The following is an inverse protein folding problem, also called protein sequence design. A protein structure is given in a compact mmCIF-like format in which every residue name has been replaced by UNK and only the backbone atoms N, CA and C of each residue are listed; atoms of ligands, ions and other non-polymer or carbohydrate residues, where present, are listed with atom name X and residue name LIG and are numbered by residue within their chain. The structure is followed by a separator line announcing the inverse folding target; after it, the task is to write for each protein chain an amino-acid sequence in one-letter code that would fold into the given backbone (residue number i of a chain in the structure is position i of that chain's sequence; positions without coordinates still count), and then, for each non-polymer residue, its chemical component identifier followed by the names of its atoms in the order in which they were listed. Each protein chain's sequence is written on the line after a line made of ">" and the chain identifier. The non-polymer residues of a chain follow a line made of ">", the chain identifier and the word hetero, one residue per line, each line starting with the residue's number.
data_IF_627861424175
#
_entry.id   IF_627861424175
#
_cell.length_a   1.000
_cell.length_b   1.000
_cell.length_c   1.000
_cell.angle_alpha   90.00
_cell.angle_beta   90.00
_cell.angle_gamma   90.00
#
_symmetry.space_group_name_H-M   'P 1'
#
loop_
_entity.id
_entity.type
_entity.pdbx_description
1 polymer ?
#
# COMPACT_ATOMS: atom_id res chain seq x y z
N UNK A 1 -29.79 -9.18 -27.47
CA UNK A 1 -29.32 -10.22 -26.78
C UNK A 1 -27.95 -9.66 -25.70
N UNK A 2 -28.23 -10.05 -24.72
CA UNK A 2 -27.69 -9.25 -23.11
C UNK A 2 -26.03 -9.00 -23.74
N UNK A 3 -25.86 -7.56 -23.27
CA UNK A 3 -24.80 -7.09 -23.12
C UNK A 3 -24.37 -6.54 -21.88
N UNK A 4 -25.21 -7.37 -20.64
CA UNK A 4 -24.97 -7.66 -19.08
C UNK A 4 -23.81 -8.41 -18.27
N UNK A 5 -23.10 -8.81 -19.60
CA UNK A 5 -21.39 -9.38 -19.15
C UNK A 5 -20.32 -8.04 -18.78
N UNK A 6 -20.68 -6.83 -18.91
CA UNK A 6 -19.74 -5.51 -18.42
C UNK A 6 -19.95 -5.23 -17.26
N UNK A 7 -21.29 -5.47 -16.33
CA UNK A 7 -21.73 -4.70 -15.02
C UNK A 7 -20.95 -5.54 -13.60
N UNK A 8 -20.37 -6.52 -13.99
CA UNK A 8 -19.89 -7.15 -12.74
C UNK A 8 -18.90 -7.34 -12.19
N UNK A 9 -17.74 -6.18 -13.04
CA UNK A 9 -16.68 -5.98 -12.72
C UNK A 9 -16.01 -4.74 -12.64
N UNK A 10 -15.38 -4.88 -12.35
CA UNK A 10 -14.80 -3.19 -11.69
C UNK A 10 -12.89 -3.07 -11.75
N UNK A 11 -12.47 -2.53 -12.54
CA UNK A 11 -10.90 -2.38 -12.83
C UNK A 11 -10.36 -0.94 -12.62
N UNK A 12 -9.39 -0.75 -12.25
CA UNK A 12 -8.42 0.44 -12.24
C UNK A 12 -6.83 -0.37 -12.97
N UNK A 13 -6.66 0.98 -13.91
CA UNK A 13 -5.19 0.90 -14.44
C UNK A 13 -4.18 1.99 -13.80
N UNK A 14 -3.04 1.53 -13.46
CA UNK A 14 -1.89 2.76 -13.13
C UNK A 14 -0.61 2.51 -13.93
N UNK A 15 0.31 2.78 -14.26
CA UNK A 15 1.63 3.46 -14.71
C UNK A 15 2.63 2.49 -13.38
N UNK A 16 3.74 1.88 -13.85
CA UNK A 16 4.06 1.85 -12.79
C UNK A 16 5.92 2.36 -13.40
N UNK A 17 6.92 2.90 -12.43
CA UNK A 17 8.03 2.65 -12.85
C UNK A 17 8.88 1.64 -12.87
N UNK A 18 8.41 0.35 -12.22
CA UNK A 18 8.92 -0.90 -11.98
C UNK A 18 9.32 -1.49 -13.51
N UNK A 19 10.29 -2.23 -13.86
CA UNK A 19 10.29 -3.00 -14.79
C UNK A 19 9.58 -4.49 -14.41
N UNK A 20 8.80 -4.74 -15.80
CA UNK A 20 7.69 -5.40 -16.15
C UNK A 20 7.57 -7.11 -14.62
N UNK A 21 9.24 -7.65 -14.99
CA UNK A 21 9.58 -9.08 -13.95
C UNK A 21 9.55 -8.25 -12.02
N UNK A 22 10.28 -6.79 -12.21
CA UNK A 22 10.18 -7.01 -10.67
C UNK A 22 9.28 -6.26 -10.23
N UNK A 23 7.94 -5.54 -10.95
CA UNK A 23 6.56 -5.75 -10.66
C UNK A 23 5.77 -6.97 -10.03
N UNK A 24 5.91 -8.23 -11.27
CA UNK A 24 5.65 -9.22 -11.24
C UNK A 24 6.83 -10.00 -9.60
N UNK A 25 7.79 -10.26 -9.48
CA UNK A 25 8.30 -10.04 -8.04
C UNK A 25 7.18 -9.74 -6.53
N UNK A 26 7.40 -8.48 -6.81
CA UNK A 26 6.93 -7.33 -6.48
C UNK A 26 5.46 -7.99 -5.68
N UNK A 27 4.96 -8.57 -6.30
CA UNK A 27 3.08 -9.25 -6.46
C UNK A 27 3.25 -10.14 -5.94
N UNK A 28 3.98 -10.88 -6.14
CA UNK A 28 4.02 -12.81 -5.53
C UNK A 28 4.75 -13.26 -4.60
N UNK A 29 5.67 -11.81 -4.20
CA UNK A 29 6.79 -11.91 -2.98
C UNK A 29 5.90 -12.00 -1.54
N UNK A 30 4.63 -10.64 -1.25
CA UNK A 30 3.91 -10.44 -0.11
C UNK A 30 2.40 -10.29 -0.68
N UNK A 31 1.60 -11.38 -0.15
CA UNK A 31 0.78 -11.22 -0.86
C UNK A 31 -0.08 -10.06 0.88
N UNK A 32 0.13 -10.34 1.72
CA UNK A 32 -0.01 -9.54 3.03
C UNK A 32 0.25 -7.85 2.45
N UNK A 33 1.49 -7.57 2.78
CA UNK A 33 1.82 -6.73 1.85
C UNK A 33 1.01 -5.59 0.51
N UNK A 34 0.32 -6.75 0.09
CA UNK A 34 -0.14 -6.38 -1.24
C UNK A 34 -1.70 -5.83 -0.78
N UNK A 35 -2.65 -6.37 -0.23
CA UNK A 35 -3.49 -5.84 0.13
C UNK A 35 -3.79 -5.09 1.69
N UNK A 36 -2.28 -4.53 2.61
CA UNK A 36 -2.23 -3.67 3.59
C UNK A 36 -2.03 -2.18 2.90
N UNK A 37 -1.63 -2.50 1.14
CA UNK A 37 -1.44 -1.00 1.06
C UNK A 37 -2.13 -0.23 1.22
N UNK A 38 -3.53 -0.88 0.67
CA UNK A 38 -4.86 0.01 0.92
C UNK A 38 -5.18 0.76 2.27
N UNK A 39 -5.75 1.96 1.87
CA UNK A 39 -5.96 2.60 2.98
C UNK A 39 -6.77 2.57 3.48
N UNK A 40 -7.46 1.58 2.39
CA UNK A 40 -9.82 1.87 2.96
C UNK A 40 -9.44 -0.07 3.51
N UNK A 41 -8.34 -0.54 3.96
CA UNK A 41 -8.37 -1.97 4.40
C UNK A 41 -7.86 -1.61 6.11
N UNK A 42 -8.22 -2.46 7.00
CA UNK A 42 -7.73 -2.33 8.12
C UNK A 42 -7.33 -3.74 8.90
N UNK A 43 -5.85 -4.97 8.34
CA UNK A 43 -6.08 -5.89 8.57
C UNK A 43 -5.35 -5.96 9.57
N UNK A 44 -6.26 -6.59 10.92
CA UNK A 44 -5.99 -7.02 12.27
C UNK A 44 -5.29 -8.62 12.71
N UNK A 45 -5.63 -9.32 11.80
CA UNK A 45 -5.41 -10.89 11.80
C UNK A 45 -5.02 -11.39 10.88
N UNK A 46 -3.53 -11.75 10.56
CA UNK A 46 -3.17 -12.57 9.13
C UNK A 46 -2.22 -13.62 9.78
N UNK A 47 -3.17 -14.75 9.11
CA UNK A 47 -2.27 -16.02 9.36
C UNK A 47 -2.32 -16.74 8.18
N UNK A 48 -1.05 -17.43 7.68
CA UNK A 48 -0.79 -18.11 6.65
C UNK A 48 -1.24 -19.77 6.71
N UNK A 49 -2.04 -20.28 6.38
CA UNK A 49 -2.69 -21.46 6.29
C UNK A 49 -1.73 -22.57 5.35
N UNK A 50 -0.89 -21.94 4.36
CA UNK A 50 0.06 -23.53 4.02
C UNK A 50 -0.24 -22.87 2.31
N UNK A 51 0.36 -23.44 1.53
CA UNK A 51 -0.04 -24.02 0.14
C UNK A 51 -0.38 -22.82 -0.98
N UNK A 52 0.21 -21.21 -0.45
CA UNK A 52 -0.32 -19.71 -0.82
C UNK A 52 -1.89 -19.54 -0.29
N UNK A 53 -2.41 -20.18 0.62
CA UNK A 53 -3.43 -20.21 1.59
C UNK A 53 -3.45 -19.08 2.76
N UNK A 54 -4.40 -18.10 2.90
CA UNK A 54 -4.34 -17.21 3.68
C UNK A 54 -5.88 -16.92 4.36
N UNK A 55 -5.79 -16.83 5.57
CA UNK A 55 -7.04 -16.24 6.45
C UNK A 55 -6.66 -14.93 6.93
N UNK A 56 -7.44 -14.11 7.06
CA UNK A 56 -7.39 -12.71 7.36
C UNK A 56 -8.75 -12.33 7.83
N UNK A 57 -8.58 -11.00 9.19
CA UNK A 57 -9.37 -10.39 10.06
C UNK A 57 -9.46 -9.33 9.97
N UNK A 58 -10.31 -8.50 9.43
CA UNK A 58 -10.46 -6.76 9.57
C UNK A 58 -11.61 -6.27 9.35
N UNK A 59 -11.11 -4.93 9.06
CA UNK A 59 -12.04 -4.43 8.34
C UNK A 59 -12.05 -3.41 7.54
N UNK A 60 -13.30 -3.29 6.58
CA UNK A 60 -13.27 -2.35 5.64
C UNK A 60 -13.42 -1.27 6.08
N UNK A 61 -12.88 0.00 5.53
CA UNK A 61 -13.04 1.42 6.25
C UNK A 61 -14.44 2.35 5.31
N UNK A 62 -14.19 1.82 4.02
CA UNK A 62 -15.27 2.60 3.14
C UNK A 62 -16.48 2.28 3.27
N UNK A 63 -16.77 0.68 4.10
CA UNK A 63 -18.08 0.16 3.94
C UNK A 63 -18.48 -0.06 5.47
N UNK A 64 -16.94 0.04 6.56
CA UNK A 64 -17.34 0.09 8.05
C UNK A 64 -17.34 -1.49 8.58
N UNK A 65 -17.82 -2.27 7.43
CA UNK A 65 -18.08 -3.82 7.55
C UNK A 65 -16.44 -4.24 8.34
N UNK A 66 -17.07 -5.33 8.96
CA UNK A 66 -15.92 -6.40 9.86
C UNK A 66 -15.63 -7.85 8.17
N UNK A 67 -14.43 -7.85 8.26
CA UNK A 67 -14.36 -9.13 7.31
C UNK A 67 -13.45 -10.07 8.38
N UNK A 68 -13.83 -11.45 8.25
CA UNK A 68 -13.22 -12.56 7.74
C UNK A 68 -13.59 -13.29 6.69
N UNK A 69 -12.32 -13.79 5.99
CA UNK A 69 -12.24 -14.39 4.70
C UNK A 69 -10.63 -15.24 4.67
N UNK A 70 -10.85 -15.83 3.95
CA UNK A 70 -9.98 -17.27 2.96
C UNK A 70 -9.66 -16.18 1.81
N UNK A 71 -8.51 -16.50 1.28
CA UNK A 71 -7.85 -16.03 -0.14
C UNK A 71 -6.80 -17.37 -0.16
N UNK A 72 -6.61 -17.85 -1.39
CA UNK A 72 -5.89 -18.10 -2.71
C UNK A 72 -5.46 -17.28 -3.45
N UNK A 73 -4.02 -17.47 -3.60
CA UNK A 73 -3.45 -16.39 -4.44
C UNK A 73 -3.06 -17.09 -5.30
N UNK A 74 -2.90 -17.56 -6.77
CA UNK A 74 -2.47 -18.06 -7.64
C UNK A 74 -1.30 -17.16 -8.05
N UNK A 75 0.03 -17.31 -8.95
CA UNK A 75 0.69 -16.61 -9.55
C UNK A 75 0.63 -17.05 -10.80
N UNK A 76 0.71 -16.37 -11.39
CA UNK A 76 0.40 -16.08 -12.82
C UNK A 76 1.44 -15.82 -13.72
N UNK A 77 1.49 -16.04 -15.36
CA UNK A 77 2.92 -15.40 -15.65
C UNK A 77 2.72 -14.31 -16.20
N UNK A 78 1.31 -13.47 -16.02
CA UNK A 78 1.49 -12.15 -15.85
C UNK A 78 0.81 -11.16 -14.94
N UNK A 79 0.85 -12.27 -13.65
CA UNK A 79 0.95 -11.16 -12.52
C UNK A 79 0.65 -12.37 -11.23
N UNK A 80 -0.71 -12.17 -10.48
CA UNK A 80 -0.87 -12.97 -9.46
C UNK A 80 -2.73 -12.75 -9.45
N UNK A 81 -3.45 -13.53 -8.85
CA UNK A 81 -4.69 -14.01 -8.82
C UNK A 81 -4.95 -14.21 -7.51
N UNK A 82 -6.44 -13.38 -6.82
CA UNK A 82 -6.51 -13.87 -5.29
C UNK A 82 -8.23 -14.09 -5.40
N UNK A 83 -8.42 -15.66 -4.80
CA UNK A 83 -9.37 -15.75 -4.83
C UNK A 83 -10.04 -15.95 -3.39
N UNK A 84 -11.41 -15.26 -3.03
CA UNK A 84 -11.70 -14.87 -2.08
C UNK A 84 -13.22 -16.26 -1.80
N UNK A 85 -13.17 -16.65 -0.37
CA UNK A 85 -13.97 -18.04 -0.28
C UNK A 85 -15.54 -16.98 0.23
N UNK A 86 -15.36 -16.01 0.88
CA UNK A 86 -16.71 -15.56 1.69
C UNK A 86 -17.32 -13.97 1.55
N UNK A 87 -16.45 -13.23 0.62
CA UNK A 87 -16.39 -12.06 0.14
C UNK A 87 -17.17 -12.35 -1.20
N UNK A 88 -18.19 -11.26 -1.20
CA UNK A 88 -18.98 -10.97 -2.28
C UNK A 88 -17.99 -10.81 -3.56
N UNK A 89 -16.84 -9.94 -3.40
CA UNK A 89 -15.97 -10.26 -4.66
C UNK A 89 -15.24 -11.60 -4.80
N UNK A 90 -15.46 -12.17 -5.44
CA UNK A 90 -15.25 -13.45 -5.79
C UNK A 90 -13.10 -13.80 -6.33
N UNK A 91 -13.16 -12.85 -6.91
CA UNK A 91 -11.14 -12.77 -7.27
C UNK A 91 -11.18 -11.64 -7.69
N UNK A 92 -9.54 -10.98 -6.68
CA UNK A 92 -9.10 -10.03 -7.76
C UNK A 92 -7.85 -10.28 -8.18
N UNK A 93 -7.60 -10.00 -9.63
CA UNK A 93 -6.82 -9.81 -10.27
C UNK A 93 -5.77 -8.95 -10.47
N UNK A 94 -4.47 -9.35 -10.91
CA UNK A 94 -3.21 -8.47 -11.00
C UNK A 94 -2.60 -8.82 -12.18
N UNK A 95 -2.90 -7.77 -13.16
CA UNK A 95 -2.18 -8.27 -14.28
C UNK A 95 -1.02 -7.08 -14.40
N UNK A 96 0.19 -7.63 -14.99
CA UNK A 96 1.06 -6.78 -15.28
C UNK A 96 1.36 -6.61 -16.83
N UNK A 97 1.65 -5.21 -17.59
CA UNK A 97 1.75 -5.51 -19.18
C UNK A 97 3.46 -4.71 -19.16
N UNK A 98 4.14 -4.65 -20.24
CA UNK A 98 5.34 -3.72 -20.50
C UNK A 98 4.81 -2.13 -20.46
N UNK A 99 5.31 -1.21 -20.43
CA UNK A 99 5.04 -0.26 -20.88
C UNK A 99 5.93 0.41 -21.73
N UNK A 100 5.59 1.47 -22.73
CA UNK A 100 7.06 1.83 -23.94
C UNK A 100 7.83 2.47 -23.32
N UNK A 101 7.97 3.16 -22.39
CA UNK A 101 9.04 3.79 -21.34
C UNK A 101 9.88 2.88 -20.40
N UNK A 102 9.90 1.59 -20.91
CA UNK A 102 10.89 0.64 -19.91
C UNK A 102 10.21 -0.02 -18.14
N UNK A 103 8.76 1.14 -17.81
CA UNK A 103 7.87 0.81 -16.89
C UNK A 103 7.47 -0.18 -17.38
N UNK A 104 6.28 -0.46 -16.65
CA UNK A 104 5.28 -1.46 -16.73
C UNK A 104 3.53 -0.86 -16.24
N UNK A 105 2.74 -1.51 -16.78
CA UNK A 105 0.94 -1.06 -16.48
C UNK A 105 0.95 -2.12 -15.69
N UNK A 106 0.16 -1.65 -14.36
CA UNK A 106 -0.72 -2.82 -13.13
C UNK A 106 -2.12 -2.54 -13.88
N UNK A 107 -3.02 -3.32 -13.87
CA UNK A 107 -3.91 -3.78 -13.98
C UNK A 107 -4.63 -4.28 -13.24
N UNK A 108 -5.21 -3.78 -11.82
CA UNK A 108 -6.27 -4.78 -11.16
C UNK A 108 -7.71 -4.42 -11.44
N UNK A 109 -8.30 -5.73 -11.45
CA UNK A 109 -9.74 -6.36 -11.72
C UNK A 109 -10.56 -6.90 -10.57
N UNK A 110 -11.53 -6.32 -10.30
CA UNK A 110 -12.29 -7.04 -9.41
C UNK A 110 -13.68 -7.77 -9.60
N UNK A 111 -13.55 -9.09 -9.45
CA UNK A 111 -14.83 -9.84 -10.16
C UNK A 111 -15.46 -10.14 -9.09
N UNK A 112 -16.94 -10.08 -9.74
CA UNK A 112 -18.25 -10.08 -9.13
C UNK A 112 -19.45 -10.94 -9.57
N UNK A 113 -18.88 -11.22 -10.92
CA UNK A 113 -19.83 -11.95 -11.90
C UNK A 113 -20.18 -13.49 -11.46
N UNK A 114 -19.53 -14.39 -10.18
CA UNK A 114 -19.56 -15.71 -9.66
C UNK A 114 -20.82 -15.78 -8.59
N UNK A 115 -21.23 -14.32 -8.22
CA UNK A 115 -22.46 -14.43 -7.22
C UNK A 115 -23.66 -14.07 -8.07
N UNK A 116 -24.79 -14.65 -7.39
CA UNK A 116 -26.39 -14.31 -7.40
C UNK A 116 -26.69 -13.14 -8.00
N UNK A 117 -27.24 -12.58 -8.70
CA UNK A 117 -27.98 -11.06 -8.85
C UNK A 117 -28.90 -10.64 -7.77
N UNK A 118 -29.60 -11.83 -6.51
CA UNK A 118 -30.11 -12.00 -5.48
C UNK A 118 -29.03 -11.37 -3.98
N UNK A 119 -27.98 -12.56 -4.26
CA UNK A 119 -26.47 -11.86 -2.91
C UNK A 119 -26.09 -10.52 -3.23
N UNK A 120 -25.80 -10.32 -4.62
CA UNK A 120 -25.69 -8.90 -4.68
C UNK A 120 -26.96 -7.54 -4.86
N UNK A 121 -27.91 -8.25 -4.52
CA UNK A 121 -28.65 -6.98 -3.56
C UNK A 121 -28.96 -7.05 -2.97
N UNK A 122 -28.47 -8.20 -2.11
CA UNK A 122 -29.01 -8.32 -0.64
C UNK A 122 -27.47 -8.56 0.22
N UNK A 123 -26.66 -7.82 -0.84
CA UNK A 123 -24.82 -7.48 -0.03
C UNK A 123 -24.52 -6.40 -0.61
N UNK A 124 -25.40 -5.66 -1.37
CA UNK A 124 -25.04 -4.60 -2.47
C UNK A 124 -23.77 -3.48 -1.20
N UNK A 125 -24.23 -3.55 -0.03
CA UNK A 125 -23.18 -2.73 1.03
C UNK A 125 -21.79 -3.28 1.05
N UNK A 126 -21.57 -4.63 0.72
CA UNK A 126 -20.19 -5.16 0.15
C UNK A 126 -19.45 -4.73 -0.89
N UNK A 127 -20.09 -3.99 -1.72
CA UNK A 127 -19.57 -3.54 -3.28
C UNK A 127 -18.60 -2.11 -2.77
N UNK A 128 -17.33 -3.04 -3.05
CA UNK A 128 -16.55 -1.69 -2.29
C UNK A 128 -15.99 -1.01 -3.92
N UNK A 129 -16.30 -0.07 -3.26
CA UNK A 129 -16.27 1.47 -4.71
C UNK A 129 -15.00 1.61 -4.42
N UNK A 130 -13.91 1.15 -3.26
CA UNK A 130 -12.59 1.91 -2.95
C UNK A 130 -11.33 0.95 -4.04
N UNK A 131 -11.78 0.59 -4.93
CA UNK A 131 -11.01 -0.03 -6.32
C UNK A 131 -10.09 1.21 -6.71
N UNK A 132 -10.06 2.64 -7.10
CA UNK A 132 -9.72 3.70 -7.59
C UNK A 132 -8.81 4.35 -6.75
N UNK A 133 -9.43 4.20 -5.21
CA UNK A 133 -8.33 5.07 -4.18
C UNK A 133 -7.71 3.42 -4.19
N UNK A 134 -7.25 2.42 -4.05
CA UNK A 134 -6.72 1.34 -3.75
C UNK A 134 -5.61 1.70 -4.78
N UNK A 135 -5.96 1.39 -6.09
CA UNK A 135 -5.08 2.22 -7.41
C UNK A 135 -4.64 3.23 -7.10
N UNK A 136 -4.41 4.30 -6.41
CA UNK A 136 -3.93 5.96 -5.61
C UNK A 136 -3.04 4.98 -4.85
N UNK A 137 -3.12 4.41 -3.67
CA UNK A 137 -2.39 4.04 -2.70
C UNK A 137 -1.37 3.17 -3.81
N UNK A 138 -1.61 2.11 -4.34
CA UNK A 138 -0.58 0.84 -5.14
C UNK A 138 0.24 2.09 -5.79
N UNK A 139 -0.25 2.73 -6.56
CA UNK A 139 0.50 3.50 -7.33
C UNK A 139 1.69 4.42 -6.55
N UNK A 140 1.35 5.41 -5.76
CA UNK A 140 1.89 6.13 -4.55
C UNK A 140 3.07 4.89 -3.69
N UNK A 141 2.77 3.78 -3.75
CA UNK A 141 3.71 2.64 -2.80
C UNK A 141 4.37 2.13 -3.58
N UNK A 142 4.27 1.81 -4.98
CA UNK A 142 5.38 1.38 -6.05
C UNK A 142 5.96 2.53 -6.41
N UNK A 143 5.82 3.78 -6.83
CA UNK A 143 6.79 5.22 -6.85
C UNK A 143 7.56 5.40 -5.40
N UNK A 144 7.84 4.75 -4.35
CA UNK A 144 8.25 5.23 -3.45
C UNK A 144 9.10 3.55 -3.13
N UNK A 145 8.59 2.66 -3.55
CA UNK A 145 9.30 1.26 -3.85
C UNK A 145 10.17 1.30 -4.74
N UNK A 146 10.34 1.92 -6.07
CA UNK A 146 11.31 2.41 -6.88
C UNK A 146 12.55 3.06 -6.54
N UNK A 147 12.09 3.64 -5.94
CA UNK A 147 12.91 5.27 -5.64
C UNK A 147 13.65 4.04 -4.15
N UNK A 148 13.44 3.66 -3.56
CA UNK A 148 13.93 3.90 -1.82
C UNK A 148 14.09 2.11 -1.42
N UNK A 149 13.43 1.28 -2.17
CA UNK A 149 13.61 0.17 -2.41
C UNK A 149 14.87 -0.57 -2.26
N UNK A 150 15.55 -0.02 -2.89
CA UNK A 150 16.99 -0.99 -2.76
C UNK A 150 17.71 -0.78 -1.33
N UNK A 151 16.99 0.35 -0.53
CA UNK A 151 17.72 0.50 0.80
C UNK A 151 17.24 -0.61 1.63
N UNK A 152 17.86 -1.58 2.77
CA UNK A 152 17.45 -2.47 3.03
C UNK A 152 16.35 -2.07 4.69
N UNK A 153 17.35 -1.09 5.27
CA UNK A 153 16.89 -0.24 6.57
C UNK A 153 15.55 0.47 6.06
N UNK A 154 15.04 1.09 5.22
CA UNK A 154 14.12 1.28 3.98
C UNK A 154 12.88 0.59 4.06
N UNK A 155 13.06 -0.53 3.44
CA UNK A 155 12.50 -1.85 3.47
C UNK A 155 11.95 -2.30 4.82
N UNK A 156 12.70 -2.58 5.30
CA UNK A 156 12.20 -3.19 6.38
C UNK A 156 11.45 -2.38 7.64
N UNK A 157 12.10 -0.80 7.56
CA UNK A 157 10.84 -0.25 8.24
C UNK A 157 9.86 -0.22 7.62
N UNK A 158 8.98 -0.33 6.28
CA UNK A 158 8.13 0.03 5.13
C UNK A 158 7.49 -1.31 5.35
N UNK A 159 7.89 -2.66 5.29
CA UNK A 159 7.38 -4.01 5.38
C UNK A 159 6.78 -4.34 7.29
N UNK A 160 7.66 -3.91 7.82
CA UNK A 160 7.71 -4.41 9.41
C UNK A 160 6.75 -3.46 10.19
N UNK A 161 6.95 -2.13 10.01
CA UNK A 161 6.70 -1.43 10.95
C UNK A 161 5.21 -0.79 10.22
N UNK A 162 5.59 0.17 9.36
CA UNK A 162 4.87 1.08 8.47
C UNK A 162 3.31 0.42 8.09
N UNK A 163 3.73 -0.59 7.32
CA UNK A 163 2.34 -1.26 7.03
C UNK A 163 1.98 -2.35 7.88
N UNK A 164 2.30 -2.91 9.06
CA UNK A 164 1.56 -3.09 10.00
C UNK A 164 0.97 -2.36 10.85
N UNK A 165 0.74 -0.77 10.86
CA UNK A 165 -0.11 0.19 11.42
C UNK A 165 -1.36 0.14 10.31
N UNK A 166 -2.79 0.33 11.76
CA UNK A 166 -3.69 0.47 10.91
C UNK A 166 -3.67 1.69 10.08
N UNK A 167 -4.29 2.15 8.97
CA UNK A 167 -4.42 3.46 8.10
C UNK A 167 -4.34 4.79 9.16
N UNK A 168 -5.01 4.56 10.43
CA UNK A 168 -5.20 6.01 11.11
C UNK A 168 -3.49 5.85 11.71
N UNK A 169 -3.23 4.78 12.37
CA UNK A 169 -2.03 5.08 13.36
C UNK A 169 -0.86 5.13 12.22
N UNK A 170 -0.74 5.03 10.60
CA UNK A 170 -0.17 5.48 9.99
C UNK A 170 -0.20 7.04 10.12
N UNK A 171 -1.37 7.76 9.62
CA UNK A 171 -1.25 9.43 9.78
C UNK A 171 -0.78 9.80 10.99
N UNK A 172 -1.23 9.12 12.70
CA UNK A 172 -0.43 9.51 13.79
C UNK A 172 0.91 9.02 13.79
N UNK A 173 1.61 8.31 13.19
CA UNK A 173 3.22 8.16 13.15
C UNK A 173 3.65 9.16 12.05
N UNK A 174 2.53 9.74 10.79
CA UNK A 174 3.73 10.70 10.38
C UNK A 174 3.10 12.04 10.81
N UNK A 175 2.21 12.02 11.39
CA UNK A 175 1.97 13.65 12.54
C UNK A 175 3.42 13.56 13.56
N UNK A 176 3.64 12.56 13.95
CA UNK A 176 4.94 12.66 15.11
C UNK A 176 5.99 13.00 14.47
N UNK A 177 6.50 12.10 13.21
CA UNK A 177 7.29 12.42 12.18
C UNK A 177 7.81 13.88 12.02
N UNK A 178 6.30 14.35 11.69
CA UNK A 178 6.84 15.53 11.38
C UNK A 178 6.71 17.15 12.40
N UNK A 179 5.93 16.72 13.73
CA UNK A 179 6.28 17.76 14.49
C UNK A 179 7.89 17.37 15.20
N UNK A 180 8.44 16.44 15.07
CA UNK A 180 10.19 16.37 15.85
C UNK A 180 10.58 16.32 14.38
N UNK A 181 10.63 16.30 13.19
CA UNK A 181 11.46 16.97 12.21
C UNK A 181 11.40 18.73 12.32
N UNK A 182 10.25 19.09 12.49
CA UNK A 182 10.15 20.79 13.23
C UNK A 182 10.97 20.82 14.30
N UNK A 183 10.71 20.17 15.74
CA UNK A 183 11.69 20.26 16.71
C UNK A 183 13.55 20.30 16.47
N UNK A 184 13.53 19.69 15.78
CA UNK A 184 15.02 19.42 15.24
C UNK A 184 15.57 20.11 14.82
N UNK A 185 14.99 20.63 13.32
CA UNK A 185 14.86 21.96 12.86
C UNK A 185 15.11 23.33 14.13
N UNK A 186 14.12 23.35 14.57
CA UNK A 186 14.38 24.11 15.19
C UNK A 186 15.22 24.96 16.50
N UNK A 187 15.79 23.25 16.76
CA UNK A 187 17.25 23.23 17.95
C UNK A 187 18.40 23.50 17.27
N UNK A 188 17.96 23.28 15.59
CA UNK A 188 19.29 23.29 14.91
C UNK A 188 20.00 24.57 15.00
N UNK A 189 18.37 25.21 14.22
CA UNK A 189 18.28 26.88 14.39
C UNK A 189 19.31 27.83 15.82
N UNK A 190 18.54 27.57 16.90
CA UNK A 190 18.65 27.71 18.00
C UNK A 190 20.72 27.54 18.31
N UNK A 191 20.99 26.49 18.25
CA UNK A 191 21.98 25.99 18.76
C UNK A 191 23.12 27.16 17.04
N UNK A 192 22.63 27.01 16.36
CA UNK A 192 23.40 28.25 15.38
C UNK A 192 23.40 29.36 15.12
N UNK A 193 22.33 30.40 16.30
CA UNK A 193 22.03 31.45 16.82
C UNK A 193 22.92 31.63 17.63
N UNK A 194 23.16 30.51 18.36
CA UNK A 194 23.94 30.46 19.64
C UNK A 194 25.54 30.93 19.69
N UNK A 195 26.16 29.31 18.12
CA UNK A 195 27.59 29.27 17.83
C UNK A 195 27.71 30.88 17.30
N UNK A 196 26.85 31.39 16.45
CA UNK A 196 27.15 32.65 15.66
C UNK A 196 27.20 33.91 16.70
N UNK A 197 26.41 33.90 17.95
CA UNK A 197 26.85 34.58 19.13
C UNK A 197 27.53 34.86 20.18
N UNK A 198 28.25 33.42 20.10
CA UNK A 198 29.55 33.23 21.18
C UNK A 198 31.03 33.36 19.76
N UNK A 199 31.01 33.54 18.70
CA UNK A 199 32.18 34.06 17.82
C UNK A 199 32.42 35.41 17.71
N UNK A 200 30.62 36.28 17.89
CA UNK A 200 30.83 37.61 18.12
C UNK A 200 31.45 38.17 19.13
N UNK A 201 31.67 37.48 20.18
CA UNK A 201 31.44 38.18 21.94
C UNK A 201 32.83 37.57 22.27
N UNK A 202 33.51 36.26 21.48
CA UNK A 202 35.07 35.66 21.80
C UNK A 202 35.52 36.13 20.52
N UNK A 203 36.36 36.96 20.28
CA UNK A 203 36.96 37.28 19.64
C UNK A 203 38.49 36.59 19.77
N UNK A 204 39.20 35.61 19.10
CA UNK A 204 39.71 34.92 19.30
C UNK A 204 41.80 35.78 19.24
N UNK A 205 41.33 36.03 20.81
CA UNK A 205 42.79 36.86 20.82
C UNK A 205 44.01 35.94 20.67
N UNK A 206 44.73 35.97 19.70
CA UNK A 206 46.09 34.84 19.35
C UNK A 206 47.09 35.58 20.85
N UNK A 207 47.05 35.23 21.78
CA UNK A 207 48.27 35.58 22.92
C UNK A 207 49.15 34.75 22.27
N UNK A 208 50.27 34.73 21.86
CA UNK A 208 51.10 34.33 21.20
C UNK A 208 52.07 35.17 20.00
N UNK A 209 52.77 36.35 21.28
CA UNK A 209 53.82 37.17 20.37
C UNK A 209 54.55 37.66 21.63
#
# INVERSE_FOLDING_TARGET
>A
MSDDAAEDRAWVTLATPLAPDALRDFLQADIERLLRISSRLEIRIWEVLGDHRYRWVGRNLSTGQAIDAGIVATANEDGVTLAFDTLLKAETRYRVTAAENGGSILTVTDDYSTRSAADKTARAAEIDTGLTRYGEDLHRFLAGWHRRGANRCWRWWMERLWLRLTPSGRRIVYMILVITAVEIAALLLMALGLAFDLDRHLPFQPQFG
#
